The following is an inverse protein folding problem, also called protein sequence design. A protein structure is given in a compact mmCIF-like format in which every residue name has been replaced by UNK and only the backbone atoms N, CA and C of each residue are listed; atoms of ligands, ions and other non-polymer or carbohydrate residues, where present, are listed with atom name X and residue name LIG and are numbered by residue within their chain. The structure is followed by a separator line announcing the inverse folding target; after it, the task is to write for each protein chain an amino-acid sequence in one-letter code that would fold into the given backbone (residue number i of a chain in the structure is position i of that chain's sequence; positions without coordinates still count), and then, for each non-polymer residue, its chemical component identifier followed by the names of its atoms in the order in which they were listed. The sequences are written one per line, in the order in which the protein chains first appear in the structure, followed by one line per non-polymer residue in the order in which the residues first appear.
data_IF_042549026634
#
_entry.id   IF_042549026634
#
_cell.length_a   1.000
_cell.length_b   1.000
_cell.length_c   1.000
_cell.angle_alpha   90.00
_cell.angle_beta   90.00
_cell.angle_gamma   90.00
#
_symmetry.space_group_name_H-M   'P 1'
#
loop_
_entity.id
_entity.type
_entity.pdbx_description
1 polymer ?
#
# COMPACT_ATOMS: atom_id res chain seq x y z
N UNK A 1 6.07 -7.24 16.93
CA UNK A 1 7.01 -6.79 15.36
C UNK A 1 7.12 -5.37 15.27
N UNK A 2 8.47 -4.76 15.05
CA UNK A 2 8.71 -3.65 13.78
C UNK A 2 8.08 -3.43 12.57
N UNK A 3 7.16 -2.74 12.17
CA UNK A 3 7.20 -2.22 10.79
C UNK A 3 8.02 -1.29 10.24
N UNK A 4 7.40 -0.97 8.43
CA UNK A 4 8.24 0.10 8.06
C UNK A 4 8.22 1.71 8.94
N UNK A 5 6.84 2.34 9.67
CA UNK A 5 6.79 2.96 9.78
C UNK A 5 7.98 3.36 11.35
N UNK A 6 8.18 2.29 12.22
CA UNK A 6 9.53 2.07 13.24
C UNK A 6 10.90 2.59 12.35
N UNK A 7 10.70 3.32 11.76
CA UNK A 7 12.37 3.11 10.33
C UNK A 7 12.48 4.75 10.32
N UNK A 8 13.76 5.73 10.60
CA UNK A 8 14.18 6.82 9.86
C UNK A 8 13.93 6.82 8.88
N UNK A 9 13.68 7.52 7.90
CA UNK A 9 13.47 8.18 6.60
C UNK A 9 14.86 7.06 5.93
N UNK A 10 16.11 7.04 6.09
CA UNK A 10 17.20 6.86 5.70
C UNK A 10 17.03 5.17 5.74
N UNK A 11 16.80 4.58 6.75
CA UNK A 11 16.54 3.16 7.17
C UNK A 11 15.51 2.79 6.17
N UNK A 12 14.22 3.37 6.28
CA UNK A 12 12.90 3.20 5.04
C UNK A 12 13.16 3.15 3.67
N UNK A 13 14.28 4.26 3.52
CA UNK A 13 14.63 4.41 2.06
C UNK A 13 16.01 3.03 1.58
N UNK A 14 16.72 2.54 2.55
CA UNK A 14 17.58 1.54 2.63
C UNK A 14 16.81 0.09 2.62
N UNK A 15 15.76 -0.20 2.98
CA UNK A 15 14.81 -1.29 3.56
C UNK A 15 14.13 -1.51 1.94
N UNK A 16 13.72 -0.42 1.66
CA UNK A 16 12.61 -0.37 0.39
C UNK A 16 13.67 -0.97 -1.20
N UNK A 17 14.83 -0.37 -0.34
CA UNK A 17 15.89 -0.38 -1.77
C UNK A 17 16.57 -1.91 -1.54
N UNK A 18 16.05 -3.07 -0.79
CA UNK A 18 16.59 -4.14 -0.57
C UNK A 18 15.81 -4.96 -1.99
N UNK A 19 16.48 -5.81 -2.53
CA UNK A 19 16.11 -6.73 -3.80
C UNK A 19 15.11 -7.85 -3.30
N UNK A 20 14.80 -7.90 -2.25
CA UNK A 20 13.63 -8.96 -1.75
C UNK A 20 11.91 -8.17 -1.51
N UNK A 21 12.44 -6.78 -1.34
CA UNK A 21 11.34 -4.88 -1.16
C UNK A 21 10.98 -5.14 -2.52
N UNK A 22 12.15 -4.71 -3.36
CA UNK A 22 11.97 -4.30 -4.71
C UNK A 22 11.07 -5.47 -5.88
N UNK A 23 11.30 -6.82 -5.61
CA UNK A 23 10.57 -7.72 -5.96
C UNK A 23 10.36 -9.07 -4.84
N UNK A 24 8.17 -8.09 -5.57
CA UNK A 24 8.19 -9.15 -4.08
C UNK A 24 6.69 -10.35 -4.64
N UNK A 25 7.35 -10.90 -5.73
CA UNK A 25 6.96 -12.36 -6.31
C UNK A 25 8.50 -13.13 -6.53
N UNK A 26 8.24 -14.35 -6.26
CA UNK A 26 8.97 -15.32 -6.55
C UNK A 26 9.35 -15.54 -8.40
N UNK A 27 11.00 -15.24 -8.07
CA UNK A 27 11.63 -15.46 -9.39
C UNK A 27 12.47 -16.34 -9.41
N UNK A 28 13.48 -16.90 -10.06
CA UNK A 28 14.57 -18.05 -10.18
C UNK A 28 15.67 -17.52 -9.26
N UNK A 29 16.33 -18.45 -8.27
CA UNK A 29 17.10 -17.72 -6.98
C UNK A 29 17.85 -16.95 -8.26
N UNK A 30 18.77 -17.13 -8.90
CA UNK A 30 19.76 -16.40 -9.86
C UNK A 30 19.48 -14.93 -10.49
N UNK A 31 18.11 -14.50 -10.11
CA UNK A 31 17.83 -13.14 -9.62
C UNK A 31 17.58 -12.14 -8.89
N UNK A 32 18.95 -11.48 -8.80
CA UNK A 32 19.14 -11.02 -7.45
C UNK A 32 18.90 -9.10 -7.96
N UNK A 33 18.81 -8.53 -7.21
CA UNK A 33 18.73 -6.95 -7.99
C UNK A 33 19.23 -6.19 -7.06
N UNK A 34 20.36 -6.59 -6.02
CA UNK A 34 20.75 -5.84 -5.11
C UNK A 34 21.99 -5.00 -6.08
N UNK A 35 22.63 -5.50 -6.88
CA UNK A 35 23.82 -4.80 -7.66
C UNK A 35 23.10 -3.53 -8.33
N UNK A 36 22.02 -4.00 -8.93
CA UNK A 36 21.42 -2.93 -9.86
C UNK A 36 21.12 -1.73 -9.45
N UNK A 37 20.23 -1.99 -8.38
CA UNK A 37 19.32 -1.03 -6.98
C UNK A 37 20.39 -0.11 -6.42
N UNK A 38 21.47 -0.72 -6.11
CA UNK A 38 22.54 -0.09 -5.67
C UNK A 38 23.52 0.53 -6.37
N UNK A 39 23.84 0.20 -8.36
CA UNK A 39 24.14 1.22 -9.24
C UNK A 39 23.34 2.25 -9.54
N UNK A 40 21.62 2.01 -9.19
CA UNK A 40 20.81 2.75 -9.74
C UNK A 40 20.96 4.29 -8.96
N UNK A 41 21.11 3.89 -7.59
CA UNK A 41 21.61 4.77 -6.23
C UNK A 41 22.34 6.10 -6.54
N UNK A 42 23.80 4.76 -6.95
CA UNK A 42 24.56 5.45 -7.13
C UNK A 42 24.95 6.14 -8.39
N UNK A 43 24.21 6.31 -9.52
CA UNK A 43 24.37 7.17 -11.09
C UNK A 43 23.56 7.87 -10.25
N UNK A 44 22.54 7.95 -9.50
CA UNK A 44 21.67 9.03 -10.04
C UNK A 44 22.06 10.26 -8.47
N UNK A 45 22.28 9.44 -7.73
CA UNK A 45 22.71 10.36 -6.19
C UNK A 45 21.46 11.33 -5.91
N UNK A 46 22.21 12.49 -5.68
CA UNK A 46 20.66 13.86 -5.45
C UNK A 46 20.31 14.72 -6.55
N UNK A 47 20.50 13.80 -7.77
CA UNK A 47 20.19 14.20 -8.74
C UNK A 47 19.13 14.80 -9.15
N UNK A 48 17.98 15.89 -9.29
CA UNK A 48 16.70 15.55 -8.90
C UNK A 48 16.32 15.02 -10.47
N UNK A 49 14.74 14.29 -10.62
CA UNK A 49 14.26 13.74 -11.67
C UNK A 49 14.06 13.84 -12.91
N UNK A 50 13.95 15.18 -13.00
CA UNK A 50 13.79 16.24 -14.16
C UNK A 50 15.32 15.94 -14.90
N UNK A 51 16.38 16.27 -14.17
CA UNK A 51 17.72 15.83 -14.82
C UNK A 51 18.18 14.49 -15.14
N UNK A 52 17.56 13.49 -14.70
CA UNK A 52 17.63 12.06 -15.12
C UNK A 52 16.86 11.60 -16.21
N UNK A 53 15.94 12.55 -16.66
CA UNK A 53 14.81 12.30 -17.96
C UNK A 53 15.54 12.54 -18.96
N UNK A 54 15.99 11.40 -19.84
CA UNK A 54 15.93 11.84 -20.90
C UNK A 54 15.06 12.53 -22.53
N UNK A 55 15.84 12.96 -23.66
CA UNK A 55 14.79 13.39 -24.67
C UNK A 55 13.06 12.72 -24.67
N UNK A 56 13.37 11.40 -24.30
CA UNK A 56 11.92 10.67 -24.32
C UNK A 56 11.64 10.51 -23.06
N UNK A 57 9.77 10.44 -22.65
CA UNK A 57 9.56 10.83 -21.30
C UNK A 57 9.27 9.30 -21.06
N UNK A 58 9.43 8.74 -20.03
CA UNK A 58 9.32 7.44 -19.32
C UNK A 58 8.08 6.50 -19.79
N UNK A 59 6.80 7.47 -19.91
CA UNK A 59 5.75 7.22 -20.38
C UNK A 59 5.43 6.85 -21.65
N UNK A 60 6.37 7.30 -22.47
CA UNK A 60 6.35 6.89 -24.21
C UNK A 60 7.41 6.22 -24.18
N UNK A 61 8.38 5.10 -23.34
CA UNK A 61 8.71 4.26 -23.83
C UNK A 61 8.30 2.82 -23.39
N UNK A 62 8.22 2.23 -24.59
CA UNK A 62 7.33 0.98 -24.61
C UNK A 62 8.65 -0.01 -23.67
N UNK A 63 7.46 -0.76 -23.03
CA UNK A 63 8.33 -1.92 -22.20
C UNK A 63 9.54 -1.14 -20.92
N UNK A 64 8.65 -0.01 -20.69
CA UNK A 64 9.51 0.70 -18.55
C UNK A 64 9.75 -0.05 -18.30
N UNK A 65 8.48 -1.07 -17.56
CA UNK A 65 8.96 -1.74 -16.85
C UNK A 65 8.27 -3.50 -17.72
N UNK A 66 9.02 -4.51 -16.60
CA UNK A 66 8.63 -6.13 -17.09
C UNK A 66 7.12 -6.31 -16.13
N UNK A 67 6.30 -6.97 -17.34
CA UNK A 67 4.81 -7.37 -16.84
C UNK A 67 5.57 -8.86 -16.76
N UNK A 68 4.76 -9.23 -15.60
CA UNK A 68 4.64 -10.45 -14.96
C UNK A 68 3.28 -10.92 -15.36
N UNK A 69 2.92 -11.92 -15.39
CA UNK A 69 1.84 -12.58 -15.59
C UNK A 69 1.28 -13.93 -14.49
N UNK A 70 1.06 -13.75 -13.65
CA UNK A 70 1.13 -15.39 -12.97
C UNK A 70 -0.68 -15.76 -13.00
N UNK A 71 -0.69 -17.00 -12.75
CA UNK A 71 -2.19 -17.28 -12.33
C UNK A 71 -2.78 -17.68 -11.34
N UNK A 72 -3.99 -17.35 -11.01
CA UNK A 72 -4.17 -17.12 -9.74
C UNK A 72 -5.70 -18.79 -9.61
N UNK A 73 -5.51 -18.73 -8.24
CA UNK A 73 -6.11 -20.09 -8.44
C UNK A 73 -8.14 -20.03 -8.94
N UNK A 74 -8.34 -20.24 -10.10
CA UNK A 74 -9.33 -20.10 -11.10
C UNK A 74 -9.13 -20.40 -12.62
N UNK A 75 -10.11 -21.11 -13.26
CA UNK A 75 -9.69 -21.33 -14.77
C UNK A 75 -10.21 -20.30 -15.39
N UNK A 76 -8.78 -19.80 -16.22
CA UNK A 76 -8.76 -18.32 -16.67
C UNK A 76 -8.48 -17.21 -15.53
N UNK A 77 -8.02 -17.79 -14.67
CA UNK A 77 -7.78 -15.76 -13.47
C UNK A 77 -6.66 -16.30 -13.84
N UNK A 78 -6.03 -14.95 -14.27
CA UNK A 78 -4.66 -14.52 -14.28
C UNK A 78 -4.66 -12.86 -13.51
N UNK A 79 -2.98 -12.81 -12.82
CA UNK A 79 -2.80 -11.40 -12.11
C UNK A 79 -1.58 -11.44 -12.73
N UNK A 80 -1.44 -9.64 -13.13
CA UNK A 80 -0.51 -8.54 -13.78
C UNK A 80 -0.13 -8.62 -12.80
N UNK A 81 1.28 -8.37 -12.67
CA UNK A 81 2.01 -8.15 -11.44
C UNK A 81 4.09 -7.14 -12.58
N UNK A 82 4.39 -6.16 -11.43
CA UNK A 82 5.10 -5.18 -12.56
C UNK A 82 6.39 -5.05 -11.96
N UNK A 83 7.30 -6.10 -12.53
CA UNK A 83 8.74 -5.28 -11.69
C UNK A 83 9.20 -4.39 -12.43
N UNK A 84 8.96 -3.15 -11.73
CA UNK A 84 9.09 -1.39 -11.82
C UNK A 84 10.79 -1.30 -12.33
N UNK A 85 10.71 -0.50 -13.30
CA UNK A 85 11.96 0.22 -13.61
C UNK A 85 12.82 0.57 -12.90
N UNK A 86 14.25 0.37 -12.40
CA UNK A 86 14.51 0.23 -10.84
C UNK A 86 15.24 1.68 -11.07
N UNK A 87 15.00 3.00 -12.04
CA UNK A 87 15.60 4.52 -11.91
C UNK A 87 14.07 5.01 -11.02
N UNK A 88 12.86 4.56 -12.03
CA UNK A 88 11.32 4.97 -11.60
C UNK A 88 11.17 4.56 -10.13
N UNK A 89 11.57 3.38 -9.65
CA UNK A 89 11.26 2.48 -8.59
C UNK A 89 12.37 3.34 -7.49
N UNK A 90 13.58 3.70 -7.48
CA UNK A 90 14.52 4.57 -6.80
C UNK A 90 13.81 5.75 -6.48
N UNK A 91 13.17 6.57 -7.72
CA UNK A 91 12.94 8.12 -7.45
C UNK A 91 11.64 7.95 -6.93
N UNK A 92 10.78 6.93 -6.90
CA UNK A 92 9.39 6.85 -5.74
C UNK A 92 9.75 6.62 -4.46
N UNK A 93 10.96 5.66 -4.24
CA UNK A 93 11.21 5.21 -2.93
C UNK A 93 12.11 6.50 -2.25
N UNK A 94 12.96 7.18 -3.03
CA UNK A 94 13.49 8.41 -2.38
C UNK A 94 12.33 9.76 -2.17
N UNK A 95 11.40 10.08 -2.97
CA UNK A 95 10.45 10.97 -2.66
C UNK A 95 9.76 10.67 -1.63
N UNK A 96 9.77 9.62 -1.20
CA UNK A 96 8.64 8.86 -0.14
C UNK A 96 9.28 8.94 1.55
N UNK A 97 10.28 8.74 1.06
CA UNK A 97 11.87 8.64 2.16
C UNK A 97 12.34 10.23 2.17
N UNK A 98 11.73 10.63 1.92
CA UNK A 98 12.52 12.19 2.02
C UNK A 98 12.41 12.45 3.30
N UNK A 99 13.22 13.42 4.30
CA UNK A 99 13.21 13.56 5.72
C UNK A 99 11.43 14.47 5.78
N UNK A 100 11.08 15.14 5.26
CA UNK A 100 10.29 15.77 5.09
C UNK A 100 8.56 15.20 5.15
N UNK A 101 8.80 14.16 4.00
CA UNK A 101 7.89 13.36 3.68
C UNK A 101 7.99 12.42 4.46
N UNK A 102 8.59 11.60 4.97
CA UNK A 102 8.26 10.93 5.56
C UNK A 102 7.83 11.07 6.66
N UNK A 103 8.39 11.83 7.64
CA UNK A 103 7.38 12.54 9.06
C UNK A 103 5.99 13.00 8.91
N UNK A 104 5.71 13.74 7.09
CA UNK A 104 4.48 13.98 7.06
C UNK A 104 3.38 12.51 6.98
N UNK A 105 4.15 11.38 6.36
CA UNK A 105 3.77 10.20 6.35
C UNK A 105 3.29 9.32 7.25
N UNK A 106 4.24 9.60 8.30
CA UNK A 106 4.03 9.14 9.60
C UNK A 106 2.88 9.67 10.27
N UNK A 107 2.55 10.70 10.76
CA UNK A 107 1.76 11.68 10.96
C UNK A 107 0.22 11.46 10.63
N UNK A 108 -0.13 11.34 9.29
CA UNK A 108 -0.79 10.88 8.08
C UNK A 108 -1.46 8.97 8.61
N UNK A 109 -0.10 8.54 9.25
CA UNK A 109 -0.85 6.81 9.55
C UNK A 109 -1.17 6.89 10.93
N UNK A 110 -0.31 7.70 12.26
CA UNK A 110 -1.05 8.12 13.21
C UNK A 110 -2.47 8.42 13.18
N UNK A 111 -3.00 9.07 12.11
CA UNK A 111 -4.24 9.54 12.22
C UNK A 111 -5.34 9.05 11.54
N UNK A 112 -4.79 7.71 10.75
CA UNK A 112 -5.48 6.61 10.36
C UNK A 112 -5.89 5.66 11.16
N UNK A 113 -5.26 5.96 12.37
CA UNK A 113 -5.52 4.72 13.66
C UNK A 113 -6.83 4.97 13.61
N UNK A 114 -7.94 3.99 13.39
CA UNK A 114 -9.17 3.83 14.21
C UNK A 114 -9.20 2.44 14.91
N UNK A 115 -9.53 2.95 16.28
CA UNK A 115 -9.74 2.14 17.59
C UNK A 115 -9.87 0.92 17.41
N UNK A 116 -11.48 0.78 16.71
CA UNK A 116 -12.20 -0.45 16.30
C UNK A 116 -11.52 -1.31 15.19
N UNK A 117 -10.29 -0.85 14.33
CA UNK A 117 -9.48 -1.06 13.16
C UNK A 117 -8.65 -1.91 13.39
N UNK A 118 -8.28 -3.07 12.97
CA UNK A 118 -6.60 -3.78 13.21
C UNK A 118 -6.19 -3.75 11.73
N UNK A 119 -4.86 -3.38 11.67
CA UNK A 119 -4.41 -3.36 10.03
C UNK A 119 -2.86 -3.90 9.95
N UNK A 120 -3.02 -5.45 9.88
CA UNK A 120 -1.98 -6.00 9.97
C UNK A 120 -0.79 -5.68 8.12
N UNK A 121 -1.19 -5.18 7.79
CA UNK A 121 -0.88 -5.44 6.46
C UNK A 121 0.81 -4.04 6.11
N UNK A 122 0.92 -3.43 6.94
CA UNK A 122 2.36 -2.48 6.88
C UNK A 122 3.43 -3.59 6.55
N UNK A 123 4.32 -3.26 5.77
CA UNK A 123 5.30 -3.70 5.85
C UNK A 123 6.36 -4.40 7.21
N UNK A 124 6.66 -5.20 7.12
CA UNK A 124 7.28 -6.08 8.35
C UNK A 124 9.06 -5.90 8.32
N UNK A 125 9.71 -5.24 9.16
CA UNK A 125 10.69 -5.33 9.51
C UNK A 125 11.65 -6.29 10.00
N UNK A 126 12.19 -7.15 9.68
CA UNK A 126 12.73 -8.07 10.25
C UNK A 126 14.13 -8.04 10.67
N UNK A 127 13.70 -8.33 12.14
CA UNK A 127 15.87 -7.91 12.52
C UNK A 127 16.66 -9.12 11.97
N UNK A 128 16.23 -9.99 11.44
CA UNK A 128 17.02 -11.25 11.42
C UNK A 128 17.31 -10.78 9.43
N UNK A 129 19.07 -10.82 8.94
CA UNK A 129 19.19 -10.51 7.85
C UNK A 129 19.01 -11.63 6.84
N UNK A 130 18.06 -12.43 7.34
CA UNK A 130 18.18 -13.87 6.90
C UNK A 130 16.94 -14.29 5.67
N UNK A 131 16.83 -15.18 4.79
CA UNK A 131 16.43 -15.66 3.41
C UNK A 131 14.42 -15.41 3.46
N UNK A 132 14.11 -14.99 4.77
CA UNK A 132 12.16 -15.14 5.12
C UNK A 132 11.50 -13.81 5.45
N UNK A 133 12.14 -12.83 4.86
CA UNK A 133 11.24 -11.62 4.57
C UNK A 133 9.87 -11.85 4.29
N UNK A 134 9.68 -12.15 3.39
CA UNK A 134 8.34 -12.45 2.99
C UNK A 134 7.48 -13.62 3.66
N UNK A 135 8.52 -14.67 4.01
CA UNK A 135 7.26 -15.66 4.85
C UNK A 135 7.43 -15.10 6.22
N UNK A 136 8.39 -14.17 6.92
CA UNK A 136 7.95 -13.53 8.39
C UNK A 136 6.61 -12.52 7.78
N UNK A 137 6.47 -12.00 7.10
CA UNK A 137 5.32 -10.45 6.77
C UNK A 137 4.11 -11.75 6.31
N UNK A 138 4.32 -12.90 6.07
CA UNK A 138 2.98 -14.13 5.93
C UNK A 138 2.53 -14.94 7.15
N UNK A 139 3.75 -14.91 7.81
CA UNK A 139 3.70 -15.71 9.08
C UNK A 139 3.35 -14.78 10.23
N UNK A 140 3.69 -13.44 10.28
CA UNK A 140 3.04 -12.56 10.70
C UNK A 140 1.48 -11.98 10.60
N UNK A 141 0.98 -11.77 9.77
CA UNK A 141 0.00 -11.65 8.80
C UNK A 141 -1.06 -13.22 9.10
N UNK A 142 -0.76 -13.94 9.46
CA UNK A 142 -1.74 -15.17 9.77
C UNK A 142 -1.67 -15.37 11.31
N UNK A 143 -0.69 -15.17 12.04
CA UNK A 143 -0.55 -14.95 13.59
C UNK A 143 -1.22 -13.70 13.92
N UNK A 144 -0.98 -12.53 13.28
CA UNK A 144 -1.85 -11.73 13.98
C UNK A 144 -3.19 -11.45 13.41
N UNK A 145 -3.80 -12.32 12.23
CA UNK A 145 -5.32 -12.33 11.88
C UNK A 145 -6.19 -13.62 12.78
N UNK A 146 -5.29 -14.54 12.91
CA UNK A 146 -5.72 -15.35 13.38
C UNK A 146 -6.15 -15.50 15.32
N UNK A 147 -4.83 -14.85 15.86
CA UNK A 147 -4.73 -14.76 17.03
C UNK A 147 -6.30 -13.38 17.39
N UNK A 148 -6.37 -12.47 16.62
CA UNK A 148 -7.46 -11.61 16.52
C UNK A 148 -9.12 -12.07 16.15
N UNK A 149 -9.05 -12.96 15.01
CA UNK A 149 -10.42 -13.72 14.70
C UNK A 149 -10.51 -14.72 16.17
N UNK A 150 -9.62 -15.33 16.43
CA UNK A 150 -10.03 -16.04 17.75
C UNK A 150 -10.69 -14.83 18.90
N UNK A 151 -10.05 -14.28 19.55
CA UNK A 151 -10.04 -13.21 20.19
C UNK A 151 -11.62 -12.81 20.06
N UNK A 152 -11.59 -12.33 18.95
CA UNK A 152 -13.25 -11.75 18.31
C UNK A 152 -14.18 -12.83 18.49
N UNK A 153 -14.14 -13.87 18.37
CA UNK A 153 -15.29 -15.54 18.31
C UNK A 153 -15.64 -14.95 19.87
N UNK A 154 -14.89 -14.80 20.79
CA UNK A 154 -15.62 -14.71 22.06
C UNK A 154 -16.10 -13.78 22.43
N UNK A 155 -16.06 -12.93 21.86
CA UNK A 155 -17.08 -11.45 22.20
C UNK A 155 -17.67 -11.41 21.00
N UNK A 156 -17.73 -11.27 20.17
CA UNK A 156 -18.40 -10.96 18.81
C UNK A 156 -19.00 -12.63 17.85
N UNK A 157 -20.47 -12.32 17.77
CA UNK A 157 -21.84 -13.58 17.62
C UNK A 157 -21.07 -13.93 16.15
N UNK A 158 -21.00 -12.76 15.17
CA UNK A 158 -21.49 -12.71 13.97
C UNK A 158 -19.81 -11.93 13.22
N UNK A 159 -19.78 -13.01 12.04
CA UNK A 159 -18.05 -12.10 11.31
C UNK A 159 -18.55 -11.95 9.80
N UNK A 160 -18.65 -10.96 9.13
CA UNK A 160 -18.42 -10.83 7.67
C UNK A 160 -17.50 -10.55 6.76
N UNK A 161 -17.31 -11.63 6.06
CA UNK A 161 -15.83 -11.52 5.29
C UNK A 161 -16.18 -11.06 3.98
N UNK A 162 -14.99 -9.87 3.67
CA UNK A 162 -15.57 -9.16 2.23
C UNK A 162 -14.11 -8.73 1.84
N UNK A 163 -13.98 -8.67 0.52
CA UNK A 163 -13.03 -8.11 -0.66
C UNK A 163 -13.16 -7.44 -1.46
N UNK A 164 -12.41 -6.64 -1.85
CA UNK A 164 -12.29 -5.49 -2.48
C UNK A 164 -11.61 -6.26 -4.00
N UNK A 165 -12.67 -6.00 -4.95
CA UNK A 165 -12.30 -6.65 -6.19
C UNK A 165 -11.49 -5.97 -6.66
N UNK A 166 -10.35 -6.69 -7.43
CA UNK A 166 -9.20 -5.36 -8.17
C UNK A 166 -8.66 -4.38 -7.49
N UNK A 167 -8.49 -4.42 -6.18
CA UNK A 167 -8.18 -3.08 -5.24
C UNK A 167 -7.28 -2.60 -5.90
N UNK A 168 -6.16 -2.48 -5.60
CA UNK A 168 -4.80 -1.95 -6.25
C UNK A 168 -4.90 -1.35 -7.73
N UNK A 169 -5.26 -1.89 -9.00
CA UNK A 169 -6.22 -1.59 -10.14
C UNK A 169 -7.14 -0.37 -10.36
N UNK A 170 -8.28 -0.68 -9.09
CA UNK A 170 -9.23 0.29 -8.56
C UNK A 170 -9.09 1.33 -7.67
N UNK A 171 -7.67 1.66 -7.24
CA UNK A 171 -7.24 2.97 -6.94
C UNK A 171 -7.24 3.79 -7.99
N UNK A 172 -7.72 4.92 -7.28
CA UNK A 172 -7.19 6.19 -8.60
C UNK A 172 -6.44 6.88 -7.58
N UNK A 173 -5.02 7.34 -8.99
CA UNK A 173 -3.82 7.60 -7.71
C UNK A 173 -4.46 9.49 -7.18
N UNK A 174 -4.97 9.84 -7.74
CA UNK A 174 -5.78 10.77 -7.02
C UNK A 174 -6.29 11.14 -5.80
N UNK A 175 -6.45 9.82 -5.21
CA UNK A 175 -7.07 9.81 -3.71
C UNK A 175 -5.30 9.55 -3.26
N UNK A 176 -4.58 9.27 -2.83
CA UNK A 176 -3.21 9.57 -2.67
C UNK A 176 -3.12 11.09 -1.80
N UNK A 177 -3.27 12.17 -3.34
CA UNK A 177 -3.59 13.34 -2.64
C UNK A 177 -4.97 13.46 -1.39
N UNK A 178 -5.88 12.81 -1.33
CA UNK A 178 -7.11 12.96 -0.74
C UNK A 178 -6.33 12.56 0.85
N UNK A 179 -5.90 11.44 0.57
CA UNK A 179 -5.35 11.04 1.80
C UNK A 179 -4.39 11.69 2.61
N UNK A 180 -3.06 12.48 1.80
CA UNK A 180 -2.13 12.93 2.40
C UNK A 180 -2.24 14.29 2.88
N UNK A 181 -3.62 15.41 2.34
CA UNK A 181 -4.01 16.35 2.20
C UNK A 181 -5.06 16.66 3.02
N UNK A 182 -5.72 15.28 3.37
CA UNK A 182 -7.20 15.21 4.00
C UNK A 182 -7.82 16.66 4.19
N UNK A 183 -8.50 16.99 2.47
CA UNK A 183 -9.41 18.34 2.21
C UNK A 183 -9.92 18.87 3.36
N UNK A 184 -10.00 20.53 3.72
CA UNK A 184 -10.06 20.87 5.00
C UNK A 184 -9.87 20.81 5.84
N UNK A 185 -8.49 20.20 6.39
CA UNK A 185 -7.53 19.97 7.93
C UNK A 185 -6.56 21.05 7.85
N UNK A 186 -6.07 21.12 8.95
CA UNK A 186 -4.77 21.91 8.90
C UNK A 186 -3.49 20.53 8.12
N UNK A 187 -3.38 19.36 7.71
CA UNK A 187 -2.74 18.74 6.45
C UNK A 187 -3.07 19.29 5.03
N UNK A 188 -3.92 19.80 4.46
CA UNK A 188 -3.99 20.43 3.35
C UNK A 188 -2.53 21.63 3.50
N UNK A 189 -1.47 21.06 3.43
CA UNK A 189 -0.45 21.87 3.40
C UNK A 189 0.16 21.84 1.70
N UNK A 190 1.15 23.01 1.28
CA UNK A 190 1.32 23.01 -0.29
C UNK A 190 2.68 22.07 -0.31
N UNK A 191 3.53 21.55 0.86
CA UNK A 191 4.07 20.11 1.20
C UNK A 191 3.30 19.12 0.35
N UNK A 192 2.66 18.73 1.21
CA UNK A 192 1.80 17.42 1.52
C UNK A 192 1.17 17.34 -0.16
N UNK A 193 0.77 18.34 -0.82
CA UNK A 193 0.51 18.02 -2.05
C UNK A 193 1.27 17.86 -3.44
N UNK A 194 2.16 18.78 -2.82
CA UNK A 194 3.32 18.46 -4.01
C UNK A 194 3.93 17.05 -3.87
N UNK A 195 4.38 16.37 -2.68
CA UNK A 195 4.80 15.25 -2.45
C UNK A 195 3.25 14.03 -3.09
N UNK A 196 2.17 14.25 -2.79
CA UNK A 196 1.06 13.09 -3.61
C UNK A 196 1.14 13.83 -5.17
N UNK A 197 1.60 14.78 -5.70
CA UNK A 197 1.72 14.79 -6.81
C UNK A 197 2.97 14.07 -7.93
N UNK A 198 4.15 14.00 -7.31
CA UNK A 198 5.23 13.71 -7.18
C UNK A 198 5.28 12.33 -7.35
N UNK A 199 4.42 11.32 -6.32
CA UNK A 199 3.94 9.99 -6.14
C UNK A 199 3.52 10.01 -7.52
N UNK A 200 2.04 10.68 -7.57
CA UNK A 200 1.01 10.92 -8.65
C UNK A 200 1.92 10.75 -10.41
N UNK A 201 3.15 11.47 -10.46
CA UNK A 201 4.07 11.76 -11.63
C UNK A 201 4.58 10.44 -12.36
N UNK A 202 5.38 10.09 -10.66
CA UNK A 202 5.80 8.69 -11.07
C UNK A 202 5.69 7.67 -11.43
N UNK A 203 4.50 7.38 -10.46
CA UNK A 203 3.07 5.94 -10.60
C UNK A 203 2.78 6.29 -12.08
N UNK A 204 2.14 7.45 -12.85
CA UNK A 204 1.87 7.58 -14.77
C UNK A 204 3.01 7.35 -15.02
N UNK A 205 4.29 7.71 -14.87
CA UNK A 205 5.46 7.31 -15.58
C UNK A 205 6.11 5.71 -15.57
N UNK A 206 5.55 5.16 -14.72
CA UNK A 206 5.81 3.77 -14.80
C UNK A 206 4.21 2.87 -15.57
N UNK A 207 3.24 3.40 -15.89
CA UNK A 207 2.17 2.87 -16.57
C UNK A 207 1.83 3.80 -18.09
N UNK A 208 2.41 4.35 -18.93
CA UNK A 208 2.47 4.63 -19.79
C UNK A 208 1.57 6.31 -20.09
N UNK A 209 1.98 6.91 -19.06
CA UNK A 209 1.21 8.43 -18.97
C UNK A 209 0.19 7.74 -18.50
N UNK A 210 -0.52 6.74 -18.29
CA UNK A 210 -2.44 6.30 -17.64
C UNK A 210 -2.37 6.28 -16.17
N UNK A 211 -3.57 7.13 -15.18
CA UNK A 211 -3.63 7.30 -14.25
C UNK A 211 -4.62 6.43 -13.60
N UNK A 212 -3.97 4.62 -13.94
CA UNK A 212 -4.97 4.13 -13.51
C UNK A 212 -4.37 3.37 -12.65
N UNK A 213 -4.96 3.18 -11.47
CA UNK A 213 -4.48 2.40 -10.31
C UNK A 213 -3.25 2.21 -10.00
N UNK A 214 -2.70 1.30 -8.78
CA UNK A 214 -1.10 1.32 -8.21
C UNK A 214 -0.79 0.18 -8.80
N UNK A 215 0.50 -0.15 -9.43
CA UNK A 215 1.66 -1.23 -9.90
C UNK A 215 1.24 -2.41 -8.80
N UNK A 216 1.25 -3.79 -8.88
CA UNK A 216 1.23 -4.42 -8.19
C UNK A 216 2.68 -5.04 -8.33
N UNK A 217 3.54 -5.69 -7.29
CA UNK A 217 4.59 -6.33 -7.37
C UNK A 217 6.08 -6.43 -6.41
N UNK A 218 5.99 -5.00 -5.77
CA UNK A 218 6.90 -4.59 -4.58
C UNK A 218 5.88 -4.19 -3.28
N UNK A 219 7.10 -4.08 -2.22
CA UNK A 219 7.01 -3.62 -1.08
C UNK A 219 6.55 -1.89 -1.17
N UNK A 220 7.25 -1.37 -1.95
CA UNK A 220 7.30 -0.17 -2.03
C UNK A 220 5.29 0.31 -2.71
N UNK A 221 4.85 -0.54 -3.38
CA UNK A 221 3.46 -0.40 -4.33
C UNK A 221 2.60 -0.37 -3.04
N UNK A 222 3.17 -1.84 -2.07
CA UNK A 222 1.73 -2.22 -1.00
C UNK A 222 1.89 -1.13 -0.07
N UNK A 223 2.84 0.31 0.15
CA UNK A 223 2.82 0.99 1.34
C UNK A 223 2.43 1.89 0.32
N UNK A 224 2.16 2.41 -0.72
CA UNK A 224 1.71 3.69 -0.79
C UNK A 224 0.08 3.17 -1.28
N UNK A 225 -0.12 2.29 -1.71
CA UNK A 225 -1.74 1.49 -1.34
C UNK A 225 -2.28 1.69 -0.04
N UNK A 226 -1.14 1.41 0.94
CA UNK A 226 -2.10 1.36 2.46
C UNK A 226 -2.10 2.91 2.97
N UNK A 227 -0.86 4.04 1.91
CA UNK A 227 -2.10 5.43 2.31
C UNK A 227 -3.24 5.65 2.23
N UNK A 228 -3.93 4.98 1.01
CA UNK A 228 -4.75 4.92 0.52
C UNK A 228 -6.04 4.34 1.55
N UNK A 229 -5.83 3.24 1.34
CA UNK A 229 -6.56 2.15 2.11
C UNK A 229 -6.45 2.66 3.81
N UNK A 230 -5.88 3.08 4.21
CA UNK A 230 -5.80 3.73 5.73
C UNK A 230 -6.75 4.60 5.57
N UNK A 231 -6.44 6.01 4.45
CA UNK A 231 -7.24 6.82 4.82
C UNK A 231 -8.91 6.41 4.17
N UNK A 232 -9.03 5.57 3.48
CA UNK A 232 -10.90 4.78 3.58
C UNK A 232 -10.97 4.08 4.85
N UNK A 233 -10.17 3.74 6.01
CA UNK A 233 -10.30 3.55 7.03
C UNK A 233 -11.27 4.31 8.19
N UNK A 234 -10.65 5.59 8.06
CA UNK A 234 -11.55 6.43 8.50
C UNK A 234 -12.97 6.65 8.33
N UNK A 235 -13.67 6.29 6.82
CA UNK A 235 -15.09 6.24 6.60
C UNK A 235 -15.50 5.13 7.25
N UNK A 236 -15.05 3.74 8.17
CA UNK A 236 -15.69 2.98 8.77
C UNK A 236 -16.04 3.92 10.33
N UNK A 237 -15.67 5.22 10.75
CA UNK A 237 -16.35 5.59 11.80
C UNK A 237 -17.59 6.27 11.38
N UNK A 238 -18.10 6.28 10.71
CA UNK A 238 -19.58 6.64 9.95
C UNK A 238 -20.62 5.69 10.45
N UNK A 239 -19.84 4.40 10.73
CA UNK A 239 -20.58 3.16 10.84
C UNK A 239 -21.76 3.44 12.27
N UNK A 240 -21.25 3.77 12.79
CA UNK A 240 -21.42 4.74 14.42
C UNK A 240 -22.66 5.35 14.29
N UNK A 241 -22.69 6.55 13.51
CA UNK A 241 -23.72 7.49 12.62
C UNK A 241 -24.83 6.28 12.44
N UNK A 242 -24.26 5.48 11.34
CA UNK A 242 -25.48 4.62 11.17
C UNK A 242 -26.16 3.80 12.11
N UNK A 243 -25.68 3.78 13.14
CA UNK A 243 -26.58 2.98 13.57
C UNK A 243 -26.15 1.66 14.43
N UNK A 244 -24.38 0.98 13.54
CA UNK A 244 -23.66 0.10 13.70
C UNK A 244 -23.09 0.29 14.70
N UNK A 245 -23.49 -0.66 16.14
CA UNK A 245 -22.07 -0.15 17.29
C UNK A 245 -21.98 -1.47 17.67
N UNK A 246 -20.73 -1.54 18.58
CA UNK A 246 -20.21 -2.68 18.79
C UNK A 246 -19.77 -3.72 17.33
N UNK A 247 -18.65 -2.88 16.72
CA UNK A 247 -17.93 -3.88 15.45
C UNK A 247 -16.40 -3.87 15.92
N UNK A 248 -15.38 -4.78 15.20
CA UNK A 248 -14.42 -4.65 15.11
C UNK A 248 -14.08 -5.25 14.00
N UNK A 249 -13.05 -4.50 13.13
CA UNK A 249 -12.34 -4.73 11.96
C UNK A 249 -10.89 -5.31 11.77
N UNK A 250 -11.04 -6.57 11.31
CA UNK A 250 -9.51 -6.93 10.72
C UNK A 250 -9.57 -6.48 9.39
N UNK A 251 -8.58 -5.65 8.92
CA UNK A 251 -8.18 -5.45 7.71
C UNK A 251 -6.83 -5.52 7.05
N UNK A 252 -6.51 -6.45 5.76
CA UNK A 252 -5.50 -6.97 5.44
C UNK A 252 -5.49 -6.88 3.67
N UNK A 253 -4.98 -5.48 3.64
CA UNK A 253 -4.88 -4.82 2.04
C UNK A 253 -6.23 -4.69 1.78
N UNK A 254 -6.41 -5.59 0.99
CA UNK A 254 -8.29 -5.87 0.24
C UNK A 254 -9.15 -6.55 1.52
N UNK A 255 -8.45 -7.99 2.34
CA UNK A 255 -9.75 -8.65 3.11
C UNK A 255 -9.83 -7.66 3.98
N UNK A 256 -11.01 -7.83 4.44
CA UNK A 256 -11.79 -7.56 5.91
C UNK A 256 -12.56 -8.18 6.13
N UNK A 257 -12.72 -8.39 7.50
CA UNK A 257 -13.01 -9.32 8.53
C UNK A 257 -13.81 -8.01 9.43
N UNK A 258 -15.02 -8.50 9.71
CA UNK A 258 -15.56 -7.16 10.12
C UNK A 258 -17.00 -8.31 11.47
N UNK A 259 -16.37 -8.29 12.80
CA UNK A 259 -17.14 -9.11 14.04
C UNK A 259 -18.05 -7.88 14.19
N UNK A 260 -19.47 -8.51 14.93
CA UNK A 260 -20.55 -7.91 15.03
C UNK A 260 -21.12 -8.33 16.38
N UNK A 261 -21.52 -7.73 17.30
CA UNK A 261 -22.64 -8.29 18.17
C UNK A 261 -23.90 -8.78 18.09
N UNK A 262 -24.19 -7.60 17.57
CA UNK A 262 -25.77 -7.62 16.69
C UNK A 262 -26.32 -7.59 14.90
N UNK A 263 -26.43 -9.03 14.71
CA UNK A 263 -26.36 -8.31 12.74
C UNK A 263 -28.18 -7.90 12.99
N UNK A 264 -28.51 -7.14 12.48
CA UNK A 264 -29.85 -6.42 12.08
C UNK A 264 -29.71 -6.66 10.95
N UNK A 265 -31.00 -7.01 10.12
CA UNK A 265 -31.34 -6.73 8.36
C UNK A 265 -30.94 -5.73 7.90
N UNK A 266 -30.60 -4.46 8.50
CA UNK A 266 -30.57 -3.14 7.96
C UNK A 266 -28.93 -3.59 7.92
N UNK A 267 -28.22 -4.15 8.49
CA UNK A 267 -26.60 -4.29 8.51
C UNK A 267 -26.08 -4.78 7.36
N UNK A 268 -26.62 -5.73 6.93
CA UNK A 268 -26.59 -6.38 5.07
C UNK A 268 -27.05 -5.89 4.23
N UNK A 269 -27.99 -5.30 4.49
CA UNK A 269 -28.73 -3.86 3.32
C UNK A 269 -28.02 -2.55 3.15
N UNK A 270 -27.26 -2.20 4.40
CA UNK A 270 -26.74 -0.72 4.73
C UNK A 270 -25.36 -1.12 4.49
N UNK A 271 -24.83 -2.41 4.06
CA UNK A 271 -23.21 -2.54 3.54
C UNK A 271 -22.74 -1.61 2.57
N UNK A 272 -22.88 -0.44 2.52
CA UNK A 272 -22.14 -0.05 0.86
C UNK A 272 -20.77 0.64 0.91
N UNK A 273 -20.15 -0.22 2.18
CA UNK A 273 -18.76 -0.11 2.28
C UNK A 273 -17.95 -0.64 1.10
N UNK A 274 -18.79 -1.95 0.34
CA UNK A 274 -18.37 -2.23 -1.41
C UNK A 274 -18.32 -1.16 -2.01
N UNK A 275 -19.46 -0.46 -2.41
CA UNK A 275 -20.12 0.76 -3.18
C UNK A 275 -18.73 2.30 -3.02
N UNK A 276 -18.71 2.09 -1.46
CA UNK A 276 -17.77 3.65 -1.14
C UNK A 276 -16.82 3.51 -1.19
N UNK A 277 -15.90 2.36 -0.86
CA UNK A 277 -14.29 1.92 -1.42
C UNK A 277 -13.82 2.38 -2.59
N UNK A 278 -15.01 1.55 -3.35
CA UNK A 278 -14.91 1.64 -4.97
C UNK A 278 -15.18 2.94 -5.56
N UNK A 279 -15.70 4.09 -4.55
CA UNK A 279 -15.76 5.64 -4.91
C UNK A 279 -14.85 6.64 -4.67
N UNK A 280 -13.85 5.85 -3.52
CA UNK A 280 -12.37 6.87 -3.65
C UNK A 280 -11.45 5.43 -3.63
N UNK A 281 -11.68 4.65 -4.42
CA UNK A 281 -10.45 4.00 -4.78
C UNK A 281 -10.33 4.10 -6.24
#
# INVERSE_FOLDING_TARGET
MKNILSLSHDQALDFLMDSKQYCGFELPEYFVFNNVLANVRESIGDKPYADCVGPVAPDDVDGVNVDVVISKDGKHSIRKLILANPYLYYFLSRELCNEDSWQALLECFELFKVPTITVPSLPVVSERKEKFHRASTIANWWKCVEQRTISLSLDYRYMFVTDITNCYGSINPQSIEWALTRKGTQYATDENRELARNIQSLLRAMQHGHNVGIPMGSTLFDFIAEIVLGYADLLYEELESRGIKNYEIIRYRDHCYIAFSVMTKECLKKSPMCCKMCSVA
#
